data_IF_505750980228
#
_entry.id   IF_505750980228
#
_cell.length_a   1.000
_cell.length_b   1.000
_cell.length_c   1.000
_cell.angle_alpha   90.00
_cell.angle_beta   90.00
_cell.angle_gamma   90.00
#
_symmetry.space_group_name_H-M   'P 1'
#
loop_
_entity.id
_entity.type
_entity.pdbx_description
1 polymer ?
#
# COMPACT_ATOMS: atom_id res chain seq x y z
N UNK A 1 9.78 4.36 36.34
CA UNK A 1 9.06 3.14 36.16
C UNK A 1 7.28 3.05 36.02
N UNK A 2 7.01 4.10 37.02
CA UNK A 2 5.51 4.76 37.33
C UNK A 2 4.72 5.41 35.99
N UNK A 3 5.72 6.80 35.84
CA UNK A 3 5.72 7.73 34.81
C UNK A 3 5.37 6.88 33.69
N UNK A 4 6.24 6.20 33.15
CA UNK A 4 5.86 5.24 31.88
C UNK A 4 4.39 4.28 31.79
N UNK A 5 4.23 3.81 32.95
CA UNK A 5 2.94 3.26 32.48
C UNK A 5 1.61 3.90 32.46
N UNK A 6 1.63 5.06 33.88
CA UNK A 6 0.61 6.35 33.41
C UNK A 6 0.78 6.52 31.82
N UNK A 7 1.53 7.21 31.47
CA UNK A 7 1.71 7.65 29.84
C UNK A 7 1.50 6.55 28.75
N UNK A 8 1.76 5.26 29.10
CA UNK A 8 1.07 4.23 27.86
C UNK A 8 -0.72 4.08 28.02
N UNK A 9 -1.13 4.74 29.37
CA UNK A 9 -2.39 4.40 29.47
C UNK A 9 -3.02 5.39 29.48
N UNK A 10 -2.72 6.96 29.22
CA UNK A 10 -3.14 8.25 28.66
C UNK A 10 -3.23 8.29 27.29
N UNK A 11 -2.20 7.58 26.62
CA UNK A 11 -1.74 6.89 24.85
C UNK A 11 -3.24 6.86 24.75
N UNK A 12 -3.23 5.46 25.51
CA UNK A 12 -4.46 4.55 24.50
C UNK A 12 -6.03 4.81 24.82
N UNK A 13 -6.03 5.55 25.84
CA UNK A 13 -6.85 6.52 25.86
C UNK A 13 -7.35 7.49 24.98
N UNK A 14 -5.89 8.11 24.68
CA UNK A 14 -6.26 9.12 23.39
C UNK A 14 -6.76 8.27 22.06
N UNK A 15 -5.74 6.96 21.61
CA UNK A 15 -5.92 6.60 20.80
C UNK A 15 -7.57 5.70 20.25
N UNK A 16 -8.26 6.15 21.62
CA UNK A 16 -9.41 5.34 21.56
C UNK A 16 -10.60 6.57 20.85
N UNK A 17 -10.27 7.77 21.02
CA UNK A 17 -10.86 9.30 20.45
C UNK A 17 -10.58 8.77 19.03
N UNK A 18 -9.74 8.09 18.32
CA UNK A 18 -9.05 8.61 16.71
C UNK A 18 -10.37 7.60 16.05
N UNK A 19 -10.76 8.34 15.24
CA UNK A 19 -11.49 7.82 14.50
C UNK A 19 -10.92 7.14 13.43
N UNK A 20 -10.79 5.63 13.46
CA UNK A 20 -10.28 4.34 12.84
C UNK A 20 -11.06 4.15 11.54
N UNK A 21 -10.98 4.44 10.51
CA UNK A 21 -11.74 3.98 9.40
C UNK A 21 -12.19 2.50 9.86
N UNK A 22 -13.79 2.24 9.19
CA UNK A 22 -14.08 0.89 9.51
C UNK A 22 -13.62 -0.07 8.63
N UNK A 23 -13.65 -1.09 9.14
CA UNK A 23 -13.50 -2.87 8.27
C UNK A 23 -13.83 -2.61 6.82
N UNK A 24 -14.88 -1.96 7.05
CA UNK A 24 -15.07 -2.22 5.29
C UNK A 24 -14.61 -0.95 4.51
N UNK A 25 -14.66 0.06 5.13
CA UNK A 25 -13.69 1.26 4.52
C UNK A 25 -11.83 1.09 3.97
N UNK A 26 -11.36 0.01 5.06
CA UNK A 26 -10.27 -0.11 4.94
C UNK A 26 -10.09 -1.69 4.12
N UNK A 27 -11.11 -2.86 4.10
CA UNK A 27 -11.02 -3.50 2.79
C UNK A 27 -11.18 -2.79 1.42
N UNK A 28 -11.89 -1.82 0.81
CA UNK A 28 -12.45 -1.11 -0.01
C UNK A 28 -10.96 -0.35 -0.88
N UNK A 29 -10.52 0.22 0.57
CA UNK A 29 -9.05 0.82 -0.17
C UNK A 29 -7.95 0.45 -0.46
N UNK A 30 -7.67 -0.92 0.62
CA UNK A 30 -6.68 -2.13 0.31
C UNK A 30 -7.20 -2.62 -1.56
N UNK A 31 -7.92 -2.92 -1.61
CA UNK A 31 -9.02 -3.84 -2.72
C UNK A 31 -8.48 -2.59 -4.46
N UNK A 32 -9.36 -1.40 -3.77
CA UNK A 32 -8.94 0.04 -4.64
C UNK A 32 -7.21 -0.36 -5.28
N UNK A 33 -6.51 -0.03 -4.09
CA UNK A 33 -4.63 -0.53 -4.40
C UNK A 33 -4.54 -1.59 -4.95
N UNK A 34 -4.85 -2.61 -5.10
CA UNK A 34 -4.37 -3.73 -5.58
C UNK A 34 -4.86 -4.21 -6.66
N UNK A 35 -6.16 -3.69 -7.05
CA UNK A 35 -6.72 -3.52 -8.85
C UNK A 35 -5.52 -2.45 -8.93
N UNK A 36 -4.81 -0.96 -8.87
CA UNK A 36 -4.29 -0.23 -9.36
C UNK A 36 -3.07 -1.07 -9.34
N UNK A 37 -2.64 -0.95 -8.55
CA UNK A 37 -1.25 -2.22 -8.76
C UNK A 37 -0.81 -2.89 -9.30
N UNK A 38 -1.74 -3.73 -9.28
CA UNK A 38 -2.23 -5.21 -10.71
C UNK A 38 -1.73 -4.47 -12.21
N UNK A 39 -3.12 -3.72 -12.22
CA UNK A 39 -2.84 -2.87 -13.46
C UNK A 39 -1.61 -2.23 -14.07
N UNK A 40 -0.85 -1.50 -13.00
CA UNK A 40 0.51 -0.84 -13.31
C UNK A 40 1.41 -1.63 -13.89
N UNK A 41 1.42 -3.15 -12.99
CA UNK A 41 2.21 -4.11 -13.25
C UNK A 41 2.24 -4.84 -14.09
N UNK A 42 1.07 -5.04 -15.11
CA UNK A 42 0.80 -5.90 -16.44
C UNK A 42 1.27 -5.13 -17.29
N UNK A 43 0.54 -3.14 -17.27
CA UNK A 43 1.01 -2.68 -18.36
C UNK A 43 3.42 -1.91 -18.38
N UNK A 44 3.79 -2.13 -17.08
CA UNK A 44 5.10 -1.89 -17.24
C UNK A 44 5.37 -3.44 -17.85
N UNK A 45 5.39 -4.78 -17.30
CA UNK A 45 5.54 -5.60 -17.74
C UNK A 45 5.25 -5.69 -19.31
N UNK A 46 4.39 -5.32 -19.79
CA UNK A 46 4.10 -5.73 -21.37
C UNK A 46 4.61 -4.22 -21.98
N UNK A 47 5.40 -3.13 -21.30
CA UNK A 47 5.99 -2.30 -22.12
C UNK A 47 7.30 -2.80 -21.88
N UNK A 48 8.31 -3.45 -20.85
CA UNK A 48 9.59 -4.04 -21.15
C UNK A 48 9.91 -5.02 -22.03
N UNK A 49 8.77 -5.66 -22.09
CA UNK A 49 9.15 -6.79 -23.26
C UNK A 49 8.91 -6.47 -24.37
N UNK A 50 8.06 -5.28 -25.12
CA UNK A 50 8.09 -4.39 -26.49
C UNK A 50 9.62 -3.83 -25.92
N UNK A 51 9.86 -3.30 -25.03
CA UNK A 51 11.49 -2.98 -25.42
C UNK A 51 12.30 -3.89 -25.41
N UNK A 52 12.41 -5.12 -24.91
CA UNK A 52 13.37 -6.25 -25.17
C UNK A 52 13.63 -6.42 -26.04
N UNK A 53 12.45 -6.82 -26.76
CA UNK A 53 12.25 -7.17 -28.35
C UNK A 53 12.80 -6.17 -28.90
N UNK A 54 12.52 -5.00 -28.59
CA UNK A 54 12.68 -3.77 -29.58
C UNK A 54 14.29 -3.82 -29.98
N UNK A 55 14.96 -3.33 -28.74
CA UNK A 55 16.35 -3.53 -28.30
C UNK A 55 17.22 -4.78 -29.03
N UNK A 56 16.57 -6.39 -28.27
CA UNK A 56 17.00 -7.31 -28.73
C UNK A 56 17.02 -7.20 -30.84
N UNK A 57 16.29 -6.89 -31.15
CA UNK A 57 16.32 -6.38 -33.24
C UNK A 57 17.15 -5.39 -33.08
N UNK A 58 17.56 -4.39 -32.71
CA UNK A 58 18.21 -3.47 -32.89
C UNK A 58 19.94 -3.87 -32.60
N UNK A 59 19.93 -4.47 -31.80
CA UNK A 59 21.65 -5.42 -31.21
C UNK A 59 21.94 -6.23 -32.24
N UNK A 60 21.14 -7.08 -33.14
CA UNK A 60 21.32 -7.76 -34.12
C UNK A 60 21.64 -7.22 -35.25
#
# INVERSE_FOLDING_TARGET
>A
MAQVKRFLQEVRGELKKVSWPGRRELMESTLAVIVTTLLLGIFIGIVDFFLSQLIGVLMR
#
